data_IF_667825071171
#
_entry.id   IF_667825071171
#
_cell.length_a   1.000
_cell.length_b   1.000
_cell.length_c   1.000
_cell.angle_alpha   90.00
_cell.angle_beta   90.00
_cell.angle_gamma   90.00
#
_symmetry.space_group_name_H-M   'P 1'
#
loop_
_entity.id
_entity.type
_entity.pdbx_description
1 polymer ?
#
# COMPACT_ATOMS: atom_id res chain seq x y z
N UNK A 1 6.02 -34.82 -40.95
CA UNK A 1 6.21 -33.51 -39.44
C UNK A 1 7.70 -32.84 -39.48
N UNK A 2 6.88 -31.64 -40.09
CA UNK A 2 8.33 -30.64 -40.23
C UNK A 2 8.00 -29.24 -39.83
N UNK A 3 6.21 -29.03 -39.85
CA UNK A 3 6.03 -28.11 -39.92
C UNK A 3 5.38 -27.48 -38.49
N UNK A 4 4.90 -28.65 -37.09
CA UNK A 4 4.75 -27.68 -36.08
C UNK A 4 5.46 -27.50 -34.84
N UNK A 5 6.70 -27.66 -35.20
CA UNK A 5 7.55 -26.90 -34.36
C UNK A 5 7.83 -25.50 -34.83
N UNK A 6 7.43 -24.90 -36.18
CA UNK A 6 7.73 -23.51 -36.19
C UNK A 6 6.58 -22.84 -35.82
N UNK A 7 5.09 -23.52 -35.08
CA UNK A 7 3.91 -22.46 -34.62
C UNK A 7 4.47 -22.56 -33.00
N UNK A 8 5.47 -23.30 -32.72
CA UNK A 8 5.67 -23.07 -31.38
C UNK A 8 6.93 -22.10 -31.09
N UNK A 9 7.80 -21.55 -31.84
CA UNK A 9 8.50 -20.36 -31.13
C UNK A 9 7.61 -19.12 -32.18
N UNK A 10 6.45 -19.07 -32.42
CA UNK A 10 5.89 -17.76 -32.63
C UNK A 10 4.61 -17.49 -31.62
N UNK A 11 4.69 -18.17 -30.48
CA UNK A 11 4.12 -17.43 -29.30
C UNK A 11 5.08 -17.30 -28.05
N UNK A 12 6.30 -16.70 -28.24
CA UNK A 12 6.68 -16.07 -27.22
C UNK A 12 7.11 -15.04 -26.99
N UNK A 13 6.37 -13.89 -28.09
CA UNK A 13 6.17 -12.27 -28.36
C UNK A 13 5.29 -12.47 -27.38
N UNK A 14 5.18 -13.09 -26.04
CA UNK A 14 4.23 -12.07 -25.14
C UNK A 14 4.77 -10.68 -24.82
N UNK A 15 4.13 -9.66 -25.43
CA UNK A 15 4.37 -8.58 -25.23
C UNK A 15 4.41 -8.13 -23.66
N UNK A 16 5.52 -8.35 -22.81
CA UNK A 16 6.25 -7.91 -21.61
C UNK A 16 6.37 -6.41 -22.41
N UNK A 17 4.77 -5.78 -22.00
CA UNK A 17 5.42 -4.27 -21.97
C UNK A 17 5.44 -4.18 -19.93
N UNK A 18 6.98 -4.18 -20.54
CA UNK A 18 8.25 -4.12 -19.20
C UNK A 18 7.80 -2.54 -19.34
N UNK A 19 6.51 -2.20 -17.67
CA UNK A 19 6.75 -1.12 -17.67
C UNK A 19 8.23 -0.43 -17.38
N UNK A 20 8.55 0.22 -18.27
CA UNK A 20 9.69 1.16 -18.83
C UNK A 20 9.75 1.67 -17.14
N UNK A 21 11.27 1.23 -16.58
CA UNK A 21 11.31 1.73 -15.33
C UNK A 21 10.96 2.96 -15.54
N UNK A 22 10.63 4.23 -14.32
CA UNK A 22 10.59 5.95 -14.73
C UNK A 22 12.12 5.95 -14.93
N UNK A 23 12.26 7.21 -15.38
CA UNK A 23 13.57 7.58 -15.77
C UNK A 23 13.46 8.55 -14.78
N UNK A 24 14.39 8.23 -14.02
CA UNK A 24 14.89 9.09 -12.75
C UNK A 24 16.22 10.27 -13.25
N UNK A 25 16.19 9.74 -14.26
CA UNK A 25 17.16 11.27 -14.52
C UNK A 25 16.33 12.03 -14.66
N UNK A 26 14.94 12.49 -14.43
CA UNK A 26 13.97 13.72 -14.84
C UNK A 26 13.63 13.57 -12.96
N UNK A 27 14.09 12.86 -12.08
CA UNK A 27 13.47 13.22 -10.70
C UNK A 27 14.66 13.85 -10.50
N UNK A 28 14.14 15.49 -9.58
CA UNK A 28 15.19 16.12 -9.14
C UNK A 28 14.58 15.27 -7.26
N UNK A 29 15.90 14.87 -7.11
CA UNK A 29 16.18 14.56 -5.52
C UNK A 29 16.74 15.96 -4.73
N UNK A 30 15.75 16.10 -3.97
CA UNK A 30 16.22 17.12 -2.53
C UNK A 30 15.61 16.81 -1.50
N UNK A 31 16.58 16.64 -0.38
CA UNK A 31 16.36 16.83 0.78
C UNK A 31 16.29 18.14 2.08
N UNK A 32 15.24 17.97 2.42
CA UNK A 32 14.92 18.80 4.02
C UNK A 32 15.71 18.18 5.00
N UNK A 33 16.09 17.03 5.59
CA UNK A 33 17.05 16.50 6.06
C UNK A 33 18.61 16.75 6.06
N UNK A 34 19.23 17.46 7.40
CA UNK A 34 20.33 17.60 7.75
C UNK A 34 20.72 16.49 7.96
N UNK A 35 20.74 15.34 8.69
CA UNK A 35 21.22 14.53 9.05
C UNK A 35 20.55 13.46 9.40
N UNK A 36 20.60 11.97 8.68
CA UNK A 36 19.75 10.69 9.03
C UNK A 36 19.20 10.02 10.10
N UNK A 37 18.99 9.66 10.98
CA UNK A 37 19.27 8.88 11.79
C UNK A 37 19.94 7.42 11.64
N UNK A 38 20.56 7.12 12.28
CA UNK A 38 21.84 5.83 12.04
C UNK A 38 21.31 4.71 12.51
N UNK A 39 20.76 4.91 13.18
CA UNK A 39 20.36 3.79 13.72
C UNK A 39 18.77 3.47 13.00
N UNK A 40 18.68 1.83 13.65
CA UNK A 40 17.71 1.37 12.43
C UNK A 40 16.39 1.37 13.62
N UNK A 41 14.97 1.40 13.10
CA UNK A 41 14.06 1.05 14.03
C UNK A 41 14.00 -0.03 14.43
N UNK A 42 13.68 0.32 15.76
CA UNK A 42 13.80 -0.93 16.94
C UNK A 42 12.57 -1.89 16.53
N UNK A 43 12.30 -2.51 16.56
CA UNK A 43 10.91 -3.67 16.75
C UNK A 43 10.38 -4.19 18.33
N UNK A 44 11.51 -3.52 19.35
CA UNK A 44 11.27 -3.55 20.96
C UNK A 44 10.42 -3.23 21.24
N UNK A 45 9.65 -4.18 22.11
CA UNK A 45 8.01 -4.14 22.54
C UNK A 45 6.92 -4.26 21.65
N UNK A 46 7.10 -4.23 19.90
CA UNK A 46 6.20 -4.85 19.31
C UNK A 46 6.03 -6.07 19.24
N UNK A 47 4.69 -6.91 19.50
CA UNK A 47 4.45 -8.26 18.82
C UNK A 47 4.35 -8.64 17.69
N UNK A 48 4.74 -7.61 16.78
CA UNK A 48 4.34 -7.67 15.14
C UNK A 48 6.00 -8.42 14.90
N UNK A 49 5.42 -9.62 13.99
CA UNK A 49 6.49 -10.56 13.34
C UNK A 49 6.51 -10.30 12.11
N UNK A 50 7.38 -10.57 11.15
CA UNK A 50 7.40 -11.36 9.68
C UNK A 50 6.17 -12.08 9.34
N UNK A 51 5.68 -13.25 9.59
CA UNK A 51 5.06 -13.94 9.50
C UNK A 51 3.53 -13.37 9.76
N UNK A 52 3.38 -12.34 10.89
CA UNK A 52 1.83 -11.45 10.56
C UNK A 52 1.88 -10.40 9.68
N UNK A 53 3.01 -9.37 8.99
CA UNK A 53 2.92 -9.34 7.73
C UNK A 53 2.56 -9.96 6.68
N UNK A 54 3.13 -11.11 6.30
CA UNK A 54 2.73 -12.31 5.50
C UNK A 54 1.46 -12.52 5.40
N UNK A 55 0.68 -13.10 6.60
CA UNK A 55 -0.65 -12.82 7.30
C UNK A 55 -1.63 -12.08 6.77
N UNK A 56 -0.94 -11.11 7.09
CA UNK A 56 -1.96 -9.81 6.77
C UNK A 56 -2.11 -9.43 5.50
N UNK A 57 -1.09 -9.52 4.86
CA UNK A 57 -0.93 -9.65 2.71
C UNK A 57 -1.75 -10.87 2.43
N UNK A 58 -1.35 -11.82 2.70
CA UNK A 58 -2.06 -13.35 2.23
C UNK A 58 -3.45 -12.86 2.57
N UNK A 59 -3.99 -12.36 3.69
CA UNK A 59 -5.50 -11.68 3.83
C UNK A 59 -6.05 -10.96 3.14
N UNK A 60 -5.39 -10.38 2.66
CA UNK A 60 -6.09 -8.66 1.84
C UNK A 60 -5.72 -9.61 0.25
N UNK A 61 -4.78 -9.99 -0.07
CA UNK A 61 -3.80 -9.64 -1.30
C UNK A 61 -4.58 -11.58 -2.09
N UNK A 62 -4.76 -12.79 -1.48
CA UNK A 62 -4.50 -14.31 -2.18
C UNK A 62 -5.31 -14.50 -2.96
N UNK A 63 -6.68 -13.24 -2.76
CA UNK A 63 -7.58 -13.60 -4.26
C UNK A 63 -7.17 -13.44 -5.81
N UNK A 64 -5.85 -12.37 -5.58
CA UNK A 64 -5.31 -11.47 -6.39
C UNK A 64 -3.89 -11.79 -6.94
N UNK A 65 -2.99 -12.40 -5.78
CA UNK A 65 -1.51 -12.36 -6.19
C UNK A 65 -1.57 -14.04 -5.55
N UNK A 66 -0.54 -14.24 -6.04
CA UNK A 66 -0.07 -15.89 -5.76
C UNK A 66 0.98 -16.03 -4.45
N UNK A 67 1.09 -17.05 -4.08
CA UNK A 67 2.17 -16.93 -3.23
C UNK A 67 3.68 -16.28 -3.09
N UNK A 68 3.64 -16.87 -4.52
CA UNK A 68 5.45 -16.21 -4.56
C UNK A 68 5.50 -14.71 -4.59
N UNK A 69 3.93 -14.18 -5.12
CA UNK A 69 3.94 -12.42 -5.26
C UNK A 69 3.59 -12.31 -3.77
N UNK A 70 2.91 -12.72 -2.86
CA UNK A 70 2.53 -12.81 -1.25
C UNK A 70 3.93 -12.64 -0.91
N UNK A 71 4.81 -13.77 -1.03
CA UNK A 71 6.52 -13.76 -0.49
C UNK A 71 7.03 -12.11 -1.02
N UNK A 72 6.97 -12.01 -1.88
CA UNK A 72 7.49 -10.72 -2.44
C UNK A 72 7.44 -10.09 -1.91
N UNK A 73 6.37 -9.03 -1.88
CA UNK A 73 5.46 -8.36 -1.56
C UNK A 73 6.29 -8.27 0.22
N UNK A 74 5.99 -9.44 0.75
CA UNK A 74 6.34 -9.31 2.18
C UNK A 74 7.97 -9.30 2.33
N UNK A 75 8.74 -9.99 1.87
CA UNK A 75 9.77 -9.28 2.23
C UNK A 75 10.35 -7.93 2.08
N UNK A 76 9.55 -7.11 0.73
CA UNK A 76 9.71 -5.63 0.34
C UNK A 76 9.13 -5.20 1.64
N UNK A 77 8.01 -5.15 2.22
CA UNK A 77 7.16 -4.53 3.34
C UNK A 77 8.08 -4.69 4.44
N UNK A 78 8.70 -6.20 5.08
CA UNK A 78 9.61 -6.33 5.92
C UNK A 78 10.90 -5.83 6.15
N UNK A 79 11.36 -5.46 5.10
CA UNK A 79 12.39 -4.52 4.51
C UNK A 79 12.48 -3.46 5.28
N UNK A 80 11.35 -2.71 4.26
CA UNK A 80 10.89 -1.15 4.82
C UNK A 80 11.11 -0.89 5.80
N UNK A 81 10.28 -1.85 6.73
CA UNK A 81 9.98 -1.56 8.25
C UNK A 81 11.55 -1.47 9.23
N UNK A 82 12.10 -2.69 8.93
CA UNK A 82 13.47 -3.28 9.80
C UNK A 82 14.82 -2.30 9.34
N UNK A 83 15.00 -1.82 8.40
CA UNK A 83 16.07 -1.08 7.29
C UNK A 83 15.67 -0.52 6.31
N UNK A 84 14.89 0.50 6.56
CA UNK A 84 14.64 2.24 5.92
C UNK A 84 15.80 1.98 4.63
N UNK A 85 16.79 2.52 5.18
CA UNK A 85 18.29 2.76 4.28
C UNK A 85 18.42 1.84 3.35
N UNK A 86 18.28 0.55 3.61
CA UNK A 86 18.64 -0.58 2.84
C UNK A 86 17.26 -0.72 1.34
N UNK A 87 16.18 -0.75 2.22
CA UNK A 87 14.77 -0.50 1.48
C UNK A 87 14.89 0.27 0.52
N UNK A 88 15.21 1.83 0.48
CA UNK A 88 15.04 2.90 -0.31
C UNK A 88 16.43 2.47 -1.43
N UNK A 89 17.54 1.80 -1.14
CA UNK A 89 18.87 1.60 -2.02
C UNK A 89 18.37 0.65 -2.91
N UNK A 90 17.86 -0.54 -2.17
CA UNK A 90 17.10 -1.87 -3.34
C UNK A 90 16.08 -1.55 -4.40
N UNK A 91 15.04 -1.15 -3.24
CA UNK A 91 13.97 -1.23 -3.98
C UNK A 91 13.21 0.21 -4.51
N UNK A 92 14.21 1.43 -4.58
CA UNK A 92 14.55 2.76 -5.10
C UNK A 92 12.87 3.50 -5.87
N UNK A 93 12.17 2.52 -6.92
CA UNK A 93 11.19 2.25 -7.92
C UNK A 93 9.95 2.26 -6.88
N UNK A 94 9.61 1.18 -5.49
CA UNK A 94 8.86 1.02 -4.97
C UNK A 94 8.87 2.23 -4.01
N UNK A 95 9.96 2.52 -3.24
CA UNK A 95 10.12 3.50 -2.21
C UNK A 95 9.92 5.10 -2.89
N UNK A 96 10.02 5.32 -4.09
CA UNK A 96 9.14 6.49 -5.01
C UNK A 96 7.98 6.43 -5.16
N UNK A 97 7.34 5.49 -5.44
CA UNK A 97 6.28 4.82 -6.44
C UNK A 97 5.27 5.40 -5.63
N UNK A 98 5.51 4.87 -4.01
CA UNK A 98 5.02 4.48 -3.32
C UNK A 98 4.13 5.83 -2.02
N UNK A 99 4.88 7.17 -2.65
CA UNK A 99 4.67 8.07 -2.10
C UNK A 99 3.31 8.94 -2.82
N UNK A 100 2.33 9.07 -2.46
CA UNK A 100 0.83 10.00 -3.11
C UNK A 100 1.27 11.22 -3.89
N UNK A 101 1.17 11.10 -5.10
CA UNK A 101 1.57 12.02 -6.40
C UNK A 101 3.17 12.16 -6.33
N UNK A 102 3.67 11.01 -5.85
CA UNK A 102 4.82 10.90 -6.49
C UNK A 102 5.48 11.91 -7.94
N UNK A 103 4.50 11.71 -8.92
CA UNK A 103 4.79 12.42 -10.04
C UNK A 103 4.43 13.89 -10.16
N UNK A 104 4.00 14.28 -9.16
CA UNK A 104 3.00 15.74 -9.00
C UNK A 104 4.81 16.74 -9.49
N UNK A 105 4.25 17.69 -10.17
CA UNK A 105 5.58 18.61 -10.47
C UNK A 105 5.36 19.52 -10.06
N UNK A 106 6.16 20.40 -9.94
CA UNK A 106 6.06 22.00 -9.21
C UNK A 106 6.09 22.44 -10.40
N UNK A 107 6.14 24.02 -10.00
CA UNK A 107 5.71 25.24 -10.99
C UNK A 107 7.00 25.87 -12.14
N UNK A 108 8.09 25.11 -11.67
CA UNK A 108 8.58 24.96 -12.72
C UNK A 108 9.10 23.63 -13.51
N UNK A 109 8.13 22.59 -13.25
CA UNK A 109 7.65 21.06 -14.41
C UNK A 109 8.37 20.45 -13.89
N UNK A 110 9.21 20.40 -12.78
CA UNK A 110 10.12 19.62 -12.16
C UNK A 110 9.44 18.05 -11.17
N UNK A 111 9.59 17.51 -10.72
CA UNK A 111 9.25 16.57 -9.82
C UNK A 111 10.60 16.34 -8.44
N UNK A 112 10.27 17.24 -7.64
CA UNK A 112 10.88 17.15 -5.95
C UNK A 112 10.24 16.02 -4.98
N UNK A 113 11.50 14.69 -4.89
CA UNK A 113 10.96 13.99 -3.94
C UNK A 113 12.58 13.75 -2.49
N UNK A 114 12.21 13.47 -1.91
CA UNK A 114 13.45 13.04 -0.77
C UNK A 114 14.11 11.88 -1.72
N UNK A 115 15.45 11.76 -1.82
CA UNK A 115 16.02 10.52 -1.98
C UNK A 115 16.29 9.27 -1.50
N UNK A 116 15.85 9.32 -0.09
CA UNK A 116 15.32 8.01 0.76
C UNK A 116 14.26 8.24 1.27
N UNK A 117 13.52 7.98 0.80
CA UNK A 117 11.61 8.17 1.29
C UNK A 117 11.64 7.58 2.57
N UNK A 118 12.04 6.35 3.22
CA UNK A 118 11.21 5.77 3.85
C UNK A 118 12.69 5.78 4.70
N UNK A 119 13.53 6.05 4.96
CA UNK A 119 14.38 6.34 5.65
C UNK A 119 14.16 8.05 6.13
N UNK A 120 14.10 9.11 5.31
CA UNK A 120 13.41 9.87 6.23
C UNK A 120 12.30 10.17 6.70
N UNK A 121 11.56 8.96 6.19
CA UNK A 121 10.17 9.11 7.21
C UNK A 121 10.67 8.22 8.00
N UNK A 122 11.33 7.50 8.65
CA UNK A 122 12.27 7.08 10.14
C UNK A 122 13.03 7.85 10.62
N UNK A 123 13.56 9.03 10.10
CA UNK A 123 13.86 10.08 10.98
C UNK A 123 13.43 11.28 11.46
N UNK A 124 11.95 11.47 10.88
CA UNK A 124 10.91 11.93 11.16
C UNK A 124 10.32 11.86 11.96
N UNK A 125 9.91 10.58 12.33
CA UNK A 125 9.30 9.96 12.71
C UNK A 125 9.04 9.89 14.66
N UNK A 126 8.27 10.34 15.18
CA UNK A 126 8.84 10.97 16.73
C UNK A 126 8.91 9.33 17.70
N UNK A 127 8.82 8.42 16.98
CA UNK A 127 8.69 6.86 17.58
C UNK A 127 8.49 5.60 16.31
N UNK A 128 9.30 4.76 17.21
CA UNK A 128 9.08 3.60 16.02
C UNK A 128 7.50 2.91 15.65
N UNK A 129 7.07 2.87 16.45
CA UNK A 129 5.69 2.55 16.35
C UNK A 129 4.83 3.40 14.88
N UNK A 130 5.03 4.52 15.19
CA UNK A 130 4.24 5.65 14.41
C UNK A 130 4.85 4.96 12.95
N UNK A 131 6.62 5.08 12.46
CA UNK A 131 7.04 5.09 11.77
C UNK A 131 6.29 3.25 10.80
N UNK A 132 6.25 2.57 11.94
CA UNK A 132 5.45 1.54 11.03
C UNK A 132 4.47 0.91 10.46
N UNK A 133 3.43 2.27 11.29
CA UNK A 133 1.98 2.00 11.11
C UNK A 133 2.02 3.11 9.32
N UNK A 134 3.19 4.07 9.55
CA UNK A 134 2.83 5.35 8.53
C UNK A 134 3.50 4.55 7.27
N UNK A 135 4.73 3.57 7.19
CA UNK A 135 5.78 2.81 6.64
C UNK A 135 4.65 2.02 5.89
N UNK A 136 3.91 0.96 7.08
CA UNK A 136 3.23 -0.62 6.23
C UNK A 136 1.93 0.11 5.52
N UNK A 137 1.19 1.26 6.11
CA UNK A 137 -0.02 1.73 5.47
C UNK A 137 0.05 2.77 4.31
N UNK A 138 1.47 3.07 4.05
CA UNK A 138 2.48 3.45 2.41
C UNK A 138 1.94 2.33 1.66
N UNK A 139 3.12 0.84 1.84
CA UNK A 139 3.12 0.06 1.35
C UNK A 139 1.47 -0.68 0.66
N UNK A 140 1.31 -1.01 1.94
CA UNK A 140 -0.36 -1.84 1.75
C UNK A 140 -1.30 -0.87 0.49
N UNK A 141 -1.00 0.63 0.63
CA UNK A 141 -1.70 1.38 -0.16
C UNK A 141 -1.03 1.28 -1.66
N UNK A 142 0.06 1.66 -1.79
CA UNK A 142 0.86 0.98 -3.08
C UNK A 142 0.67 -0.23 -3.64
N UNK A 143 0.33 -1.31 -3.22
CA UNK A 143 0.17 -2.79 -3.56
C UNK A 143 -1.60 -3.14 -3.36
N UNK A 144 -1.97 -1.39 -3.25
CA UNK A 144 -3.87 -1.36 -3.28
C UNK A 144 -4.40 -2.80 -2.95
N UNK A 145 -3.83 -2.97 -1.91
CA UNK A 145 -4.62 -3.81 -0.17
C UNK A 145 -5.25 -2.71 0.33
N UNK A 146 -4.86 -1.85 1.12
CA UNK A 146 -5.58 -0.83 1.44
C UNK A 146 -6.03 0.59 0.99
N UNK A 147 -6.24 1.32 1.57
CA UNK A 147 -6.45 2.93 1.23
C UNK A 147 -6.47 3.73 1.98
N UNK A 148 -6.21 5.03 1.65
CA UNK A 148 -6.07 6.18 2.82
C UNK A 148 -7.03 7.47 2.13
N UNK A 149 -7.27 8.22 3.32
CA UNK A 149 -8.14 9.61 2.81
C UNK A 149 -8.73 10.00 3.85
N UNK A 150 -8.31 11.70 4.04
CA UNK A 150 -9.01 12.09 5.05
C UNK A 150 -10.20 13.18 4.37
N UNK A 151 -11.26 12.58 3.52
CA UNK A 151 -12.11 12.81 2.79
C UNK A 151 -12.88 12.08 1.57
N UNK A 152 -14.34 12.09 2.04
CA UNK A 152 -15.05 11.19 0.64
C UNK A 152 -14.70 11.02 -0.47
N UNK A 153 -14.21 12.29 -1.23
CA UNK A 153 -13.49 11.82 -2.75
C UNK A 153 -12.62 10.80 -2.76
N UNK A 154 -11.95 11.01 -1.50
CA UNK A 154 -10.34 10.56 -1.40
C UNK A 154 -10.77 8.75 -0.99
N UNK A 155 -11.71 8.37 -0.63
CA UNK A 155 -12.07 7.19 0.06
C UNK A 155 -12.94 6.96 -1.44
N UNK A 156 -13.68 7.19 -2.07
CA UNK A 156 -14.35 6.98 -3.26
C UNK A 156 -13.17 6.64 -4.05
N UNK A 157 -12.63 7.55 -4.47
CA UNK A 157 -10.92 7.13 -5.01
C UNK A 157 -10.32 5.68 -4.91
N UNK A 158 -9.84 6.02 -3.64
CA UNK A 158 -9.01 4.71 -3.06
C UNK A 158 -9.95 3.39 -3.38
N UNK A 159 -11.29 3.50 -2.57
CA UNK A 159 -11.80 2.24 -3.18
C UNK A 159 -12.30 1.93 -4.53
N UNK A 160 -12.11 2.62 -5.58
CA UNK A 160 -11.99 2.40 -6.97
C UNK A 160 -10.40 1.72 -7.79
N UNK A 161 -9.33 1.96 -6.86
CA UNK A 161 -7.85 1.63 -6.84
C UNK A 161 -7.75 0.32 -6.07
N UNK A 162 -8.65 -0.20 -5.31
CA UNK A 162 -8.51 -1.26 -3.93
C UNK A 162 -8.81 -2.87 -4.54
N UNK A 163 -8.27 -3.77 -4.76
CA UNK A 163 -8.08 -4.75 -5.39
C UNK A 163 -9.41 -5.88 -5.97
N UNK A 164 -10.26 -5.68 -3.98
CA UNK A 164 -11.55 -5.97 -3.87
C UNK A 164 -12.63 -5.36 -4.54
N UNK A 165 -12.63 -4.23 -4.75
CA UNK A 165 -13.30 -2.83 -5.13
C UNK A 165 -13.56 -2.17 -6.67
N UNK A 166 -11.86 -2.49 -6.78
CA UNK A 166 -12.00 -1.50 -8.13
C UNK A 166 -13.04 -1.72 -9.22
N UNK A 167 -14.36 -3.00 -9.45
CA UNK A 167 -14.88 -3.32 -10.65
C UNK A 167 -16.16 -2.53 -9.58
N UNK A 168 -16.34 -1.82 -8.64
CA UNK A 168 -17.69 -1.52 -7.57
C UNK A 168 -17.88 -0.15 -8.39
N UNK A 169 -19.31 -0.05 -8.53
CA UNK A 169 -19.68 1.26 -8.27
C UNK A 169 -20.57 1.78 -7.50
N UNK A 170 -19.65 2.90 -6.35
CA UNK A 170 -20.08 3.48 -5.31
C UNK A 170 -20.84 4.41 -5.80
N UNK A 171 -21.77 4.97 -4.94
CA UNK A 171 -22.97 6.05 -5.12
C UNK A 171 -21.49 7.77 -5.11
N UNK A 172 -22.34 8.44 -5.66
CA UNK A 172 -22.07 9.58 -5.66
C UNK A 172 -21.94 10.34 -4.29
N UNK A 173 -20.43 11.48 -4.47
CA UNK A 173 -20.68 12.28 -2.39
C UNK A 173 -21.93 13.46 -3.05
N UNK A 174 -22.19 12.93 -1.54
CA UNK A 174 -23.41 14.33 -0.80
C UNK A 174 -22.10 15.05 0.08
N UNK A 175 -22.75 16.40 0.06
CA UNK A 175 -21.56 18.02 0.34
C UNK A 175 -21.57 17.44 2.18
N UNK A 176 -22.38 16.61 3.07
CA UNK A 176 -22.21 16.33 4.21
C UNK A 176 -21.16 14.94 4.59
N UNK A 177 -20.69 14.36 3.34
CA UNK A 177 -20.13 12.98 3.32
C UNK A 177 -18.70 13.39 4.55
N UNK A 178 -18.60 12.61 5.35
CA UNK A 178 -17.82 12.51 6.14
C UNK A 178 -16.29 11.18 5.44
N UNK A 179 -14.93 10.63 5.38
CA UNK A 179 -14.89 9.71 5.20
C UNK A 179 -15.61 8.46 5.59
N UNK A 180 -15.73 8.10 7.09
CA UNK A 180 -16.14 7.23 8.02
C UNK A 180 -18.04 6.77 7.31
N UNK A 181 -18.65 7.69 7.01
CA UNK A 181 -20.04 8.13 6.76
C UNK A 181 -20.19 7.35 4.96
N UNK A 182 -19.16 7.85 4.56
CA UNK A 182 -19.06 7.54 2.87
C UNK A 182 -18.75 5.71 2.90
N UNK A 183 -17.26 5.32 4.02
CA UNK A 183 -16.98 4.31 3.65
C UNK A 183 -18.43 3.12 4.38
N UNK A 184 -18.73 3.51 5.56
CA UNK A 184 -20.05 2.99 5.65
C UNK A 184 -21.06 3.01 4.85
N UNK A 185 -21.52 3.96 3.84
CA UNK A 185 -22.18 3.73 2.98
C UNK A 185 -21.68 2.54 1.48
N UNK A 186 -20.66 2.89 1.29
CA UNK A 186 -19.77 2.00 0.49
C UNK A 186 -19.89 0.01 1.33
N UNK A 187 -19.89 0.28 2.61
CA UNK A 187 -19.67 -1.39 3.09
C UNK A 187 -21.05 -1.99 3.19
N UNK A 188 -21.98 -0.75 3.53
CA UNK A 188 -24.02 -1.79 2.66
C UNK A 188 -23.77 -2.24 1.77
N UNK A 189 -22.92 -1.39 0.14
CA UNK A 189 -22.85 -2.29 -0.99
C UNK A 189 -22.12 -3.03 -1.12
N UNK A 190 -21.36 -3.76 -0.54
CA UNK A 190 -20.06 -4.62 -0.76
C UNK A 190 -20.77 -5.49 0.19
N UNK A 191 -20.96 -5.27 1.72
CA UNK A 191 -21.29 -6.80 2.51
C UNK A 191 -22.21 -7.49 1.75
N UNK A 192 -23.92 -7.59 0.79
CA UNK A 192 -23.98 -8.05 0.13
C UNK A 192 -23.56 -9.55 -0.65
N UNK A 193 -21.75 -8.88 -0.45
CA UNK A 193 -20.73 -10.09 -1.36
C UNK A 193 -19.84 -10.67 -0.70
N UNK A 194 -20.04 -10.42 0.98
CA UNK A 194 -19.34 -11.15 1.71
C UNK A 194 -17.99 -10.60 1.88
N UNK A 195 -17.99 -9.37 1.41
CA UNK A 195 -16.89 -8.28 2.12
C UNK A 195 -16.86 -7.13 2.92
N UNK A 196 -16.07 -6.55 3.63
CA UNK A 196 -16.22 -5.85 4.93
C UNK A 196 -15.45 -4.94 4.94
N UNK A 197 -15.77 -3.66 4.91
CA UNK A 197 -14.94 -2.25 5.11
C UNK A 197 -14.64 -2.32 6.29
N UNK A 198 -12.89 -1.66 6.52
CA UNK A 198 -12.88 -1.40 8.22
C UNK A 198 -11.98 0.07 8.37
N UNK A 199 -12.19 0.46 9.17
CA UNK A 199 -11.69 1.90 8.87
C UNK A 199 -10.89 2.19 10.33
N UNK A 200 -9.77 2.53 10.22
CA UNK A 200 -8.89 3.52 11.83
C UNK A 200 -8.41 4.83 11.13
N UNK A 201 -9.19 5.55 11.97
CA UNK A 201 -8.81 7.69 11.34
C UNK A 201 -9.18 7.64 9.91
N UNK A 202 -8.24 7.81 9.29
CA UNK A 202 -8.38 7.71 7.75
C UNK A 202 -7.69 6.79 6.59
N UNK A 203 -7.21 5.49 7.80
CA UNK A 203 -6.62 4.36 7.04
C UNK A 203 -7.95 3.28 6.61
N UNK A 204 -7.95 2.42 5.60
CA UNK A 204 -8.78 1.37 5.49
C UNK A 204 -8.50 0.50 5.17
N UNK A 205 -9.18 -0.67 5.19
CA UNK A 205 -8.98 -2.20 4.20
C UNK A 205 -10.46 -2.84 3.94
N UNK A 206 -10.31 -3.30 2.93
CA UNK A 206 -11.62 -4.40 2.64
C UNK A 206 -10.78 -5.50 2.23
N UNK A 207 -11.63 -6.37 3.12
CA UNK A 207 -11.47 -7.77 3.52
C UNK A 207 -12.76 -9.05 3.28
N UNK A 208 -12.26 -10.22 2.98
CA UNK A 208 -13.68 -11.02 2.96
C UNK A 208 -14.57 -10.94 4.27
N UNK A 209 -15.79 -10.80 4.53
CA UNK A 209 -15.85 -10.92 5.97
C UNK A 209 -15.57 -11.61 7.17
N UNK A 210 -15.60 -13.20 6.61
CA UNK A 210 -15.20 -14.09 7.45
C UNK A 210 -13.63 -14.17 7.94
N UNK A 211 -12.66 -13.19 7.03
CA UNK A 211 -11.28 -12.94 7.42
C UNK A 211 -10.91 -11.73 8.18
N UNK A 212 -12.37 -10.66 8.81
CA UNK A 212 -11.84 -9.44 9.30
C UNK A 212 -11.58 -9.44 10.74
N UNK A 213 -11.76 -10.56 11.55
CA UNK A 213 -11.63 -10.54 12.85
C UNK A 213 -10.24 -11.06 13.29
N UNK A 214 -10.00 -11.83 12.03
CA UNK A 214 -8.67 -11.93 12.33
C UNK A 214 -7.52 -10.95 11.66
N UNK A 215 -8.13 -10.31 10.95
CA UNK A 215 -6.96 -9.28 10.29
C UNK A 215 -6.75 -7.86 11.68
N UNK A 216 -8.32 -7.81 12.07
CA UNK A 216 -8.47 -6.79 13.17
C UNK A 216 -7.00 -7.28 14.53
N UNK A 217 -7.25 -8.10 14.85
CA UNK A 217 -6.03 -9.15 15.52
C UNK A 217 -4.46 -8.54 15.47
N UNK A 218 -4.31 -8.98 14.01
CA UNK A 218 -3.31 -8.93 13.42
C UNK A 218 -2.67 -7.41 13.48
N UNK A 219 -3.76 -6.28 13.07
CA UNK A 219 -2.95 -4.82 13.01
C UNK A 219 -3.12 -4.21 14.61
N UNK A 220 -4.00 -5.24 15.64
CA UNK A 220 -3.48 -4.63 16.79
C UNK A 220 -2.37 -4.96 17.40
N UNK A 221 -1.41 -5.73 16.96
CA UNK A 221 -0.27 -6.06 17.28
C UNK A 221 0.95 -5.03 16.74
N UNK A 222 0.53 -3.94 15.85
CA UNK A 222 1.00 -3.04 15.72
C UNK A 222 0.17 -1.83 16.28
N UNK A 223 -0.94 -2.01 17.17
CA UNK A 223 -1.53 -0.81 17.80
C UNK A 223 -2.10 -0.53 17.02
N UNK A 224 -2.92 -0.62 15.85
CA UNK A 224 -3.56 -0.18 14.96
C UNK A 224 -4.92 -1.14 15.19
N UNK A 225 -5.75 -0.02 15.65
CA UNK A 225 -7.47 -0.29 15.75
C UNK A 225 -8.35 0.13 14.69
N UNK A 226 -8.58 -1.49 14.12
CA UNK A 226 -9.80 -1.12 12.81
C UNK A 226 -11.08 -1.57 13.42
N UNK A 227 -12.05 -0.23 13.29
CA UNK A 227 -13.56 -1.17 13.21
C UNK A 227 -14.80 -0.52 11.97
N UNK A 228 -15.88 -1.12 12.65
CA UNK A 228 -16.88 -1.24 11.22
C UNK A 228 -17.17 0.48 11.29
N UNK A 229 -16.83 0.94 9.57
CA UNK A 229 -17.67 2.70 9.51
C UNK A 229 -18.97 2.78 10.12
N UNK A 230 -18.96 3.70 10.70
CA UNK A 230 -19.97 4.43 11.65
C UNK A 230 -20.36 5.60 11.03
N UNK A 231 -22.13 5.91 11.08
CA UNK A 231 -22.13 7.23 10.25
C UNK A 231 -22.61 8.10 11.93
#
# INVERSE_FOLDING_TARGET
MKNIILLCLAVTTVSFKLWSQPDYSTVRFYSTIKEYKKEKPSMEGLELKKGDVERIISLLGSSFYDDDEILDITEKVWLALIDPKKFDYVFKDIAVQSIPNWNKKNFKGEIVIEPNPFLAKWTKAENDILYFKDAFGQLLTFYKLMGYSEDAKGVKKALANMLYTNKYKFRSIYGNDWPSFYLSSANKAINSKGLTAMISNFDFFVCKTEKKDELVKLFQKLDWFFEIPEK
#
